data_IF_289216072991
#
_entry.id   IF_289216072991
#
_cell.length_a   1.000
_cell.length_b   1.000
_cell.length_c   1.000
_cell.angle_alpha   90.00
_cell.angle_beta   90.00
_cell.angle_gamma   90.00
#
_symmetry.space_group_name_H-M   'P 1'
#
loop_
_entity.id
_entity.type
_entity.pdbx_description
1 polymer ?
#
# COMPACT_ATOMS: atom_id res chain seq x y z
N UNK A 1 -10.29 -15.74 -17.44
CA UNK A 1 -10.68 -14.68 -15.83
C UNK A 1 -10.71 -13.61 -16.27
N UNK A 2 -11.68 -12.62 -16.05
CA UNK A 2 -11.35 -11.33 -15.94
C UNK A 2 -10.28 -10.67 -15.16
N UNK A 3 -9.38 -9.67 -15.55
CA UNK A 3 -8.34 -9.40 -14.93
C UNK A 3 -8.42 -8.39 -13.77
N UNK A 4 -8.95 -9.08 -12.36
CA UNK A 4 -9.03 -7.91 -11.71
C UNK A 4 -7.82 -7.49 -10.60
N UNK A 5 -7.45 -6.41 -10.78
CA UNK A 5 -5.83 -5.69 -10.58
C UNK A 5 -6.28 -5.11 -9.62
N UNK A 6 -5.86 -4.87 -8.29
CA UNK A 6 -5.59 -4.04 -7.37
C UNK A 6 -4.26 -3.43 -6.69
N UNK A 7 -3.77 -1.76 -6.73
CA UNK A 7 -3.06 -1.17 -6.47
C UNK A 7 -2.70 -1.02 -5.30
N UNK A 8 -1.61 -0.61 -4.10
CA UNK A 8 -1.32 -0.83 -2.87
C UNK A 8 -0.50 0.79 -2.94
N UNK A 9 -0.62 1.57 -2.25
CA UNK A 9 0.01 2.91 -2.40
C UNK A 9 0.07 3.17 -0.86
N UNK A 10 1.08 4.13 0.03
CA UNK A 10 1.04 4.86 0.58
C UNK A 10 1.12 6.25 -0.18
N UNK A 11 1.67 6.71 -0.83
CA UNK A 11 1.37 7.76 -2.10
C UNK A 11 1.08 7.42 -3.31
N UNK A 12 -0.42 7.95 -3.60
CA UNK A 12 -0.92 7.69 -4.59
C UNK A 12 -0.17 8.12 -6.03
N UNK A 13 0.43 9.18 -5.56
CA UNK A 13 1.33 9.82 -6.99
C UNK A 13 2.77 9.12 -7.39
N UNK A 14 2.68 7.72 -6.62
CA UNK A 14 3.87 7.03 -6.90
C UNK A 14 3.01 5.41 -7.31
N UNK A 15 2.18 5.39 -7.40
CA UNK A 15 1.73 4.02 -8.13
C UNK A 15 1.77 4.85 -10.03
N UNK A 16 2.30 4.21 -10.47
CA UNK A 16 2.12 4.32 -12.27
C UNK A 16 0.48 4.48 -12.35
N UNK A 17 0.62 5.25 -13.49
CA UNK A 17 -1.35 5.03 -13.80
C UNK A 17 -1.64 3.70 -14.65
N UNK A 18 -2.31 3.39 -14.36
CA UNK A 18 -2.71 1.64 -15.01
C UNK A 18 -4.61 1.69 -15.03
N UNK A 19 -4.31 2.14 -15.86
CA UNK A 19 -6.05 1.72 -16.92
C UNK A 19 -6.69 0.75 -16.36
N UNK A 20 -6.17 -0.39 -16.11
CA UNK A 20 -6.78 -1.96 -15.68
C UNK A 20 -7.08 -1.97 -14.14
N UNK A 21 -6.28 -0.85 -13.47
CA UNK A 21 -6.60 -1.08 -11.82
C UNK A 21 -8.24 -0.59 -11.08
N UNK A 22 -8.78 -1.66 -10.64
CA UNK A 22 -10.05 -1.61 -10.01
C UNK A 22 -10.14 -1.02 -9.02
N UNK A 23 -9.16 -0.94 -7.97
CA UNK A 23 -9.41 -0.17 -6.39
C UNK A 23 -8.11 0.13 -6.05
N UNK A 24 -7.41 1.29 -5.46
CA UNK A 24 -6.33 1.44 -4.98
C UNK A 24 -6.90 1.88 -3.74
N UNK A 25 -5.83 0.70 -2.89
CA UNK A 25 -5.73 0.92 -1.34
C UNK A 25 -5.05 1.99 -0.89
N UNK A 26 -5.31 3.07 -0.05
CA UNK A 26 -4.45 3.89 0.67
C UNK A 26 -4.34 4.25 1.67
N UNK A 27 -3.14 4.45 2.92
CA UNK A 27 -3.59 5.32 4.41
C UNK A 27 -4.38 6.55 4.27
N UNK A 28 -5.58 5.92 5.19
CA UNK A 28 -6.38 7.54 4.94
C UNK A 28 -6.70 7.94 3.92
N UNK A 29 -7.40 9.33 3.93
CA UNK A 29 -8.22 9.41 3.12
C UNK A 29 -7.18 10.78 2.07
N UNK A 30 -7.55 10.29 0.83
CA UNK A 30 -6.60 10.22 -0.29
C UNK A 30 -7.75 11.06 -1.28
N UNK A 31 -7.22 12.07 -2.16
CA UNK A 31 -8.10 12.46 -3.05
C UNK A 31 -7.70 12.00 -4.47
N UNK A 32 -8.10 11.21 -5.36
CA UNK A 32 -7.62 11.20 -6.89
C UNK A 32 -8.86 11.56 -7.51
N UNK A 33 -8.17 12.12 -8.74
CA UNK A 33 -9.43 12.54 -9.59
C UNK A 33 -9.73 11.50 -10.45
N UNK A 34 -8.50 10.83 -11.05
CA UNK A 34 -7.97 9.83 -12.59
C UNK A 34 -8.74 8.13 -12.08
N UNK A 35 -8.86 7.67 -10.63
CA UNK A 35 -8.86 6.58 -10.33
C UNK A 35 -10.21 6.21 -10.22
N UNK A 36 -11.19 5.42 -10.35
CA UNK A 36 -12.74 5.19 -10.20
C UNK A 36 -12.70 4.40 -8.55
N UNK A 37 -11.92 4.07 -8.19
CA UNK A 37 -12.47 3.21 -6.76
C UNK A 37 -10.89 3.89 -5.99
N UNK A 38 -11.12 4.71 -5.05
CA UNK A 38 -10.42 4.76 -4.02
C UNK A 38 -10.52 4.15 -2.78
N UNK A 39 -9.97 2.66 -1.86
CA UNK A 39 -10.39 2.29 -0.47
C UNK A 39 -9.11 2.93 0.55
N UNK A 40 -9.98 4.39 1.27
CA UNK A 40 -8.99 4.68 1.86
C UNK A 40 -9.26 3.68 3.76
N UNK A 41 -8.22 3.56 4.21
CA UNK A 41 -7.83 2.38 5.16
C UNK A 41 -7.41 3.45 6.54
N UNK A 42 -8.61 3.02 6.97
CA UNK A 42 -8.27 4.47 8.25
C UNK A 42 -7.54 3.92 9.73
N UNK A 43 -6.43 4.79 9.98
CA UNK A 43 -5.58 4.60 10.93
C UNK A 43 -6.55 4.44 12.25
N UNK A 44 -6.60 3.96 13.22
CA UNK A 44 -6.82 4.37 14.69
C UNK A 44 -6.12 5.62 15.09
N UNK A 45 -6.75 6.36 16.39
CA UNK A 45 -5.41 7.19 16.51
C UNK A 45 -4.66 7.09 17.60
N UNK A 46 -5.14 6.09 18.15
CA UNK A 46 -4.10 5.11 18.93
C UNK A 46 -2.50 4.86 18.43
N UNK A 47 -2.97 3.98 17.02
CA UNK A 47 -1.74 4.31 16.70
C UNK A 47 -1.13 5.51 15.91
N UNK A 48 -2.12 6.17 15.61
CA UNK A 48 -1.32 7.61 15.36
C UNK A 48 -0.49 8.32 16.04
N UNK A 49 -1.01 8.14 17.42
CA UNK A 49 -0.28 8.60 18.53
C UNK A 49 1.34 7.55 19.18
N UNK A 50 1.00 6.30 19.14
CA UNK A 50 2.15 5.51 19.71
C UNK A 50 3.18 5.84 18.35
N UNK A 51 2.93 6.52 16.89
CA UNK A 51 3.61 6.07 15.92
C UNK A 51 4.45 8.52 16.16
N UNK A 52 3.61 9.03 16.29
CA UNK A 52 3.94 10.29 17.10
C UNK A 52 4.73 10.16 18.01
N UNK A 53 4.97 9.43 19.21
CA UNK A 53 6.01 8.99 20.45
C UNK A 53 7.05 8.55 19.72
N UNK A 54 7.32 6.91 19.07
CA UNK A 54 8.41 6.49 18.17
C UNK A 54 8.84 7.58 17.52
N UNK A 55 8.19 8.31 16.38
CA UNK A 55 9.04 9.24 15.66
C UNK A 55 9.96 10.33 16.41
N UNK A 56 9.24 10.73 17.79
CA UNK A 56 9.98 11.60 18.92
C UNK A 56 11.12 10.83 18.90
N UNK A 57 11.45 9.51 19.51
CA UNK A 57 12.11 8.94 19.79
C UNK A 57 13.04 8.87 18.92
N UNK A 58 12.93 8.21 17.72
CA UNK A 58 13.62 7.63 16.46
C UNK A 58 14.99 9.67 16.07
N UNK A 59 13.71 10.87 16.18
CA UNK A 59 14.64 12.17 15.89
C UNK A 59 15.38 12.11 16.81
N UNK A 60 14.57 12.12 18.41
CA UNK A 60 15.58 11.96 19.64
C UNK A 60 17.53 11.53 19.57
N UNK A 61 17.21 10.21 19.51
CA UNK A 61 17.74 9.05 19.59
C UNK A 61 18.80 8.81 18.33
N UNK A 62 18.09 8.47 17.06
CA UNK A 62 18.58 8.15 15.79
C UNK A 62 18.57 8.91 14.89
N UNK A 63 18.89 10.71 15.12
CA UNK A 63 18.97 11.74 14.20
C UNK A 63 19.32 11.26 12.81
N UNK A 64 19.47 10.13 12.28
CA UNK A 64 19.79 9.83 10.27
C UNK A 64 19.01 8.74 10.63
N UNK A 65 17.71 8.24 11.08
CA UNK A 65 16.80 7.38 10.68
C UNK A 65 15.76 7.94 9.81
N UNK A 66 15.66 7.55 8.41
CA UNK A 66 14.34 7.78 7.88
C UNK A 66 13.11 6.82 8.27
N UNK A 67 13.08 6.22 8.66
CA UNK A 67 11.76 5.42 9.91
C UNK A 67 11.75 5.94 10.31
N UNK A 68 10.46 6.80 9.80
CA UNK A 68 8.87 7.36 10.06
C UNK A 68 7.67 6.62 10.22
N UNK A 69 6.33 6.52 10.85
CA UNK A 69 5.29 6.28 10.49
C UNK A 69 5.34 5.02 10.66
N UNK A 70 6.53 4.25 11.39
CA UNK A 70 6.44 2.23 11.32
C UNK A 70 5.11 1.61 12.03
N UNK A 71 4.40 2.10 12.83
CA UNK A 71 2.95 1.96 13.40
C UNK A 71 2.15 1.79 12.64
N UNK A 72 1.86 2.86 12.07
CA UNK A 72 0.78 3.35 10.97
C UNK A 72 1.30 2.39 9.38
N UNK A 73 2.33 2.29 9.28
CA UNK A 73 2.59 1.60 7.97
C UNK A 73 2.43 -0.49 8.32
N UNK A 74 3.00 -1.04 9.78
CA UNK A 74 2.65 -1.96 9.56
C UNK A 74 1.22 -2.09 9.91
N UNK A 75 0.61 -1.39 10.37
CA UNK A 75 -1.13 -1.48 10.19
C UNK A 75 -1.63 -1.36 9.39
N UNK A 76 -1.48 -0.26 7.99
CA UNK A 76 -2.26 -0.20 6.84
C UNK A 76 -1.51 -1.95 5.82
N UNK A 77 -0.48 -2.42 6.08
CA UNK A 77 -0.18 -3.38 5.08
C UNK A 77 -0.66 -4.87 5.92
N UNK A 78 -1.15 -5.06 7.35
CA UNK A 78 -1.55 -5.86 7.26
C UNK A 78 -2.96 -5.72 7.76
N UNK A 79 -3.67 -4.81 7.35
CA UNK A 79 -5.03 -4.47 7.05
C UNK A 79 -5.23 -4.94 5.43
N UNK A 80 -4.22 -4.34 4.64
CA UNK A 80 -4.11 -4.59 3.45
C UNK A 80 -4.44 -6.18 2.50
N UNK A 81 -3.12 -6.29 3.35
CA UNK A 81 -3.11 -8.27 3.65
C UNK A 81 -4.58 -9.01 3.94
N UNK A 82 -5.24 -8.29 5.21
CA UNK A 82 -6.51 -9.28 5.03
C UNK A 82 -7.70 -9.06 4.06
N UNK A 83 -7.41 -7.82 3.66
CA UNK A 83 -8.73 -7.62 2.67
C UNK A 83 -7.97 -8.20 1.19
N UNK A 84 -6.77 -8.49 0.59
CA UNK A 84 -6.64 -9.21 -0.26
C UNK A 84 -6.64 -10.47 -0.07
N UNK A 85 -6.92 -11.38 1.06
CA UNK A 85 -6.79 -12.74 1.35
C UNK A 85 -7.85 -13.00 1.13
N UNK A 86 -9.45 -11.85 1.37
CA UNK A 86 -10.68 -11.96 1.62
C UNK A 86 -11.32 -11.88 0.31
N UNK A 87 -10.19 -10.97 -0.97
CA UNK A 87 -10.58 -10.98 -2.05
C UNK A 87 -10.77 -11.88 -3.08
N UNK A 88 -11.08 -11.70 -4.04
CA UNK A 88 -10.78 -12.45 -5.44
C UNK A 88 -10.13 -11.29 -6.44
N UNK A 89 -9.19 -10.78 -6.20
CA UNK A 89 -7.96 -9.89 -6.92
C UNK A 89 -7.20 -10.98 -7.15
N UNK A 90 -6.67 -10.72 -8.76
CA UNK A 90 -5.64 -12.21 -9.06
C UNK A 90 -4.24 -11.32 -9.27
N UNK A 91 -4.20 -9.82 -9.35
CA UNK A 91 -3.00 -9.27 -9.36
C UNK A 91 -3.03 -8.22 -8.48
N UNK A 92 -1.61 -7.59 -8.22
CA UNK A 92 -1.68 -6.45 -6.88
C UNK A 92 -0.28 -5.65 -7.77
N UNK A 93 -0.40 -4.62 -7.45
CA UNK A 93 0.48 -3.70 -7.80
C UNK A 93 0.83 -3.29 -6.79
N UNK A 94 2.24 -2.85 -6.28
CA UNK A 94 3.11 -2.10 -5.34
C UNK A 94 3.28 -0.87 -5.74
N UNK A 95 3.29 0.01 -4.90
CA UNK A 95 4.18 1.30 -4.66
C UNK A 95 5.67 1.82 -5.01
N UNK A 96 6.58 0.05 -4.11
CA UNK A 96 7.36 0.12 -3.65
C UNK A 96 7.60 -1.45 -2.92
N UNK A 97 8.80 -1.55 -2.99
CA UNK A 97 9.47 -3.39 -2.49
C UNK A 97 9.02 -3.22 -1.56
N UNK A 98 8.65 -1.87 -0.33
CA UNK A 98 8.85 -2.48 1.23
C UNK A 98 7.18 -2.63 1.45
N UNK A 99 6.49 -2.50 0.90
CA UNK A 99 4.46 -2.88 0.38
C UNK A 99 4.90 -4.00 0.24
N UNK A 100 5.43 -4.58 -1.16
CA UNK A 100 5.67 -5.92 -1.48
C UNK A 100 5.88 -6.63 -0.50
N UNK A 101 6.69 -6.52 0.12
CA UNK A 101 7.76 -7.60 0.90
C UNK A 101 6.65 -7.55 2.30
N UNK A 102 6.37 -6.81 2.84
CA UNK A 102 5.64 -6.26 4.35
C UNK A 102 3.90 -7.34 3.48
N UNK A 103 3.64 -7.35 2.78
CA UNK A 103 1.97 -7.71 2.18
C UNK A 103 2.31 -8.89 1.73
N UNK A 104 3.17 -9.11 1.03
CA UNK A 104 3.07 -10.79 -0.09
C UNK A 104 3.87 -11.31 1.42
N UNK A 105 4.61 -11.79 1.95
CA UNK A 105 4.60 -12.55 3.31
C UNK A 105 3.79 -12.75 4.60
N UNK A 106 2.01 -12.34 3.75
CA UNK A 106 1.00 -12.28 4.35
C UNK A 106 -0.15 -12.91 3.67
N UNK A 107 0.09 -13.05 2.43
CA UNK A 107 -0.99 -13.68 1.31
C UNK A 107 -0.60 -15.04 1.37
N UNK A 108 -1.77 -15.95 1.15
CA UNK A 108 -1.66 -17.12 1.34
C UNK A 108 -2.31 -17.89 -0.10
N UNK A 109 -2.69 -16.86 -0.98
CA UNK A 109 -3.16 -17.37 -2.81
C UNK A 109 -1.66 -16.92 -3.37
N UNK A 110 -1.32 -17.13 -4.40
CA UNK A 110 -0.69 -16.70 -5.85
C UNK A 110 -1.44 -15.42 -6.28
N UNK A 111 -0.52 -14.25 -6.47
CA UNK A 111 -1.03 -13.33 -6.70
C UNK A 111 -0.13 -13.24 -7.67
N UNK A 112 -0.22 -12.19 -9.28
CA UNK A 112 0.62 -12.00 -10.18
C UNK A 112 1.20 -10.44 -9.29
N UNK A 113 2.35 -10.54 -9.07
CA UNK A 113 2.92 -9.80 -8.60
C UNK A 113 3.63 -8.31 -9.90
N UNK A 114 2.87 -7.14 -9.91
CA UNK A 114 3.88 -6.61 -11.14
C UNK A 114 4.38 -5.31 -10.08
N UNK A 115 5.48 -4.96 -10.58
CA UNK A 115 6.30 -3.82 -9.46
C UNK A 115 5.75 -2.69 -10.87
N UNK A 116 5.94 -1.76 -10.20
CA UNK A 116 5.25 -0.12 -10.60
C UNK A 116 6.04 0.19 -11.90
N UNK A 117 7.82 -0.23 -12.31
CA UNK A 117 8.24 -0.17 -13.29
C UNK A 117 8.00 -0.89 -15.01
N UNK A 118 7.49 -2.13 -14.50
CA UNK A 118 6.96 -3.11 -15.39
C UNK A 118 5.50 -2.78 -15.85
N UNK A 119 4.78 -1.81 -15.28
CA UNK A 119 2.98 -1.72 -15.43
C UNK A 119 3.39 -0.78 -16.39
N UNK A 120 4.42 -0.11 -16.92
CA UNK A 120 4.60 0.49 -18.11
C UNK A 120 4.76 0.16 -19.22
N UNK A 121 5.61 -1.20 -19.31
CA UNK A 121 6.06 -1.70 -20.40
C UNK A 121 4.72 -2.44 -21.37
N UNK A 122 3.67 -2.16 -20.75
CA UNK A 122 2.47 -3.12 -21.74
C UNK A 122 1.88 -1.90 -22.87
N UNK A 123 2.27 -1.06 -22.81
CA UNK A 123 1.89 -0.30 -23.99
C UNK A 123 3.13 -0.12 -25.06
N UNK A 124 3.57 -0.86 -25.64
CA UNK A 124 4.18 -0.98 -26.76
C UNK A 124 3.50 -1.33 -28.17
#
# INVERSE_FOLDING_TARGET
MSRRVVAVAIDIKKIPYVNDTEVIFTPGKQKIWYTANTVSIEIPKVIQFGDVMINKFINKFLKKSKKQDILKLRYFTMQVAKLLTKSDYNEIIFENDELKNRISSKLTKDYVIRDAKGALSTEG
#
